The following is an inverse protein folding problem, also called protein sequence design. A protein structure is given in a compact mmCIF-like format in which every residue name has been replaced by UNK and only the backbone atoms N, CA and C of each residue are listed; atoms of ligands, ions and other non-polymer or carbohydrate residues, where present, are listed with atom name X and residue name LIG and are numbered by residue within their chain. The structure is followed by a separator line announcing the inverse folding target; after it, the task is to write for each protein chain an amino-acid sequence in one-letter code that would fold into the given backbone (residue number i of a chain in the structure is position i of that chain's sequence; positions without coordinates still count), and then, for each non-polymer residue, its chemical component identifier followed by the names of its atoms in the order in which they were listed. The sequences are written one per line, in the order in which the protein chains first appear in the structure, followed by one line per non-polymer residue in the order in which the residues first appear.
data_IF_351614073182
#
_entry.id   IF_351614073182
#
_cell.length_a   1.000
_cell.length_b   1.000
_cell.length_c   1.000
_cell.angle_alpha   90.00
_cell.angle_beta   90.00
_cell.angle_gamma   90.00
#
_symmetry.space_group_name_H-M   'P 1'
#
loop_
_entity.id
_entity.type
_entity.pdbx_description
1 polymer ?
#
# COMPACT_ATOMS: atom_id res chain seq x y z
N UNK A 1 9.86 -1.81 -5.07
CA UNK A 1 8.27 -2.42 -4.46
C UNK A 1 7.20 -2.51 -4.77
N UNK A 2 7.13 -1.26 -5.53
CA UNK A 2 5.95 -0.77 -6.45
C UNK A 2 5.91 -1.87 -7.31
N UNK A 3 7.11 -1.99 -7.93
CA UNK A 3 6.76 -2.88 -9.55
C UNK A 3 6.52 -4.51 -8.47
N UNK A 4 6.83 -4.68 -7.38
CA UNK A 4 6.25 -6.08 -7.10
C UNK A 4 5.01 -6.38 -6.95
N UNK A 5 4.41 -5.09 -6.00
CA UNK A 5 2.87 -4.94 -6.16
C UNK A 5 1.98 -4.60 -7.19
N UNK A 6 2.57 -4.27 -8.72
CA UNK A 6 2.01 -3.88 -10.04
C UNK A 6 2.34 -4.84 -10.39
N UNK A 7 2.81 -6.03 -10.03
CA UNK A 7 2.44 -7.52 -11.14
C UNK A 7 1.43 -7.82 -10.43
N UNK A 8 0.60 -7.26 -9.41
CA UNK A 8 -1.01 -8.24 -8.97
C UNK A 8 -1.65 -7.24 -9.08
N UNK A 9 -1.49 -5.79 -9.01
CA UNK A 9 -2.35 -4.56 -8.60
C UNK A 9 -2.15 -3.94 -9.65
N UNK A 10 -2.44 -4.17 -11.19
CA UNK A 10 -2.63 -3.23 -12.13
C UNK A 10 -3.48 -1.95 -12.35
N UNK A 11 -3.64 -1.10 -12.56
CA UNK A 11 -4.30 0.05 -12.50
C UNK A 11 -4.59 0.89 -11.24
N UNK A 12 -3.74 0.71 -10.50
CA UNK A 12 -4.37 1.29 -8.98
C UNK A 12 -2.48 2.33 -8.62
N UNK A 13 -1.90 2.41 -9.35
CA UNK A 13 -0.63 3.21 -9.11
C UNK A 13 -0.76 4.20 -7.76
N UNK A 14 -1.32 5.12 -7.91
CA UNK A 14 -2.30 6.17 -6.31
C UNK A 14 -1.33 5.29 -5.40
N UNK A 15 -2.64 4.08 -5.11
CA UNK A 15 -2.88 3.26 -3.74
C UNK A 15 -1.10 2.31 -3.35
N UNK A 16 -0.78 1.99 -5.02
CA UNK A 16 0.57 1.14 -4.93
C UNK A 16 1.86 2.09 -4.06
N UNK A 17 1.66 3.58 -4.39
CA UNK A 17 2.68 4.74 -4.07
C UNK A 17 2.73 4.72 -2.62
N UNK A 18 1.28 5.09 -2.45
CA UNK A 18 1.17 5.37 -0.88
C UNK A 18 1.36 4.15 -0.07
N UNK A 19 0.84 2.82 -0.43
CA UNK A 19 1.44 1.65 0.86
C UNK A 19 2.77 1.75 0.51
N UNK A 20 3.87 1.65 -0.62
CA UNK A 20 4.98 1.63 -0.20
C UNK A 20 5.49 2.93 0.04
N UNK A 21 5.57 3.84 0.03
CA UNK A 21 5.72 4.98 1.25
C UNK A 21 6.00 4.64 2.30
N UNK A 22 4.76 4.46 2.86
CA UNK A 22 4.57 4.25 4.16
C UNK A 22 5.38 3.02 4.60
N UNK A 23 5.27 1.89 3.98
CA UNK A 23 6.54 0.55 4.10
C UNK A 23 7.70 1.02 4.53
N UNK A 24 8.49 1.73 3.09
CA UNK A 24 9.57 2.05 3.17
C UNK A 24 9.89 3.17 4.06
N UNK A 25 9.16 4.25 4.67
CA UNK A 25 9.72 5.01 5.77
C UNK A 25 9.43 4.17 7.31
N UNK A 26 8.66 3.10 7.23
CA UNK A 26 8.64 2.27 8.76
C UNK A 26 10.36 1.25 8.52
N UNK A 27 10.71 0.49 7.44
CA UNK A 27 11.85 0.29 7.37
C UNK A 27 12.91 1.13 7.38
N UNK A 28 12.99 2.29 7.47
CA UNK A 28 14.33 2.96 7.25
C UNK A 28 13.93 3.59 8.20
N UNK A 29 13.67 3.50 9.44
CA UNK A 29 13.29 3.89 11.00
C UNK A 29 12.32 5.20 11.09
N UNK A 30 11.82 5.72 10.03
CA UNK A 30 11.61 7.47 9.91
C UNK A 30 9.86 7.23 10.12
N UNK A 31 9.70 6.72 11.13
CA UNK A 31 8.24 6.52 11.40
C UNK A 31 8.01 6.82 13.25
N UNK A 32 7.47 7.37 13.38
CA UNK A 32 6.70 7.54 14.63
C UNK A 32 6.52 6.10 15.66
N UNK A 33 7.21 5.30 16.41
CA UNK A 33 7.26 4.76 17.29
C UNK A 33 5.79 4.20 18.20
N UNK A 34 5.44 5.54 18.24
CA UNK A 34 3.81 5.22 18.88
C UNK A 34 2.70 5.25 18.02
N UNK A 35 2.94 5.44 16.20
CA UNK A 35 1.79 5.58 15.21
C UNK A 35 1.93 3.98 14.52
N UNK A 36 0.91 3.62 14.46
CA UNK A 36 0.89 2.53 13.03
C UNK A 36 1.96 3.11 11.34
N UNK A 37 2.39 1.82 11.12
CA UNK A 37 3.08 2.11 9.53
C UNK A 37 2.59 3.00 8.94
N UNK A 38 1.16 2.43 8.75
CA UNK A 38 0.10 2.87 7.79
C UNK A 38 -1.31 2.61 8.53
N UNK A 39 -2.29 3.76 8.28
CA UNK A 39 -3.40 3.25 8.32
C UNK A 39 -4.42 3.76 7.00
N UNK A 40 -4.91 2.69 6.52
CA UNK A 40 -5.66 2.98 4.92
C UNK A 40 -6.73 2.13 5.13
N UNK A 41 -7.64 3.51 4.27
CA UNK A 41 -9.13 2.71 3.57
C UNK A 41 -9.18 2.55 2.20
N UNK A 42 -9.67 1.70 1.84
CA UNK A 42 -9.76 1.16 0.34
C UNK A 42 -10.74 1.08 0.12
N UNK A 43 -11.61 1.98 -1.08
CA UNK A 43 -12.88 2.44 -0.93
C UNK A 43 -13.45 2.13 -2.84
N UNK A 44 -14.31 2.21 -3.02
CA UNK A 44 -14.57 1.74 -4.69
C UNK A 44 -15.59 0.47 -4.60
N UNK A 45 -15.85 0.29 -6.16
CA UNK A 45 -17.19 -0.81 -7.03
C UNK A 45 -16.15 -2.23 -6.35
N UNK A 46 -16.99 -3.34 -6.81
CA UNK A 46 -16.80 -4.63 -6.54
C UNK A 46 -15.16 -5.16 -7.79
N UNK A 47 -14.48 -6.11 -7.56
CA UNK A 47 -13.63 -6.77 -8.37
C UNK A 47 -12.16 -5.67 -8.78
N UNK A 48 -12.10 -4.68 -8.23
CA UNK A 48 -11.21 -3.31 -8.66
C UNK A 48 -9.70 -3.85 -7.54
N UNK A 49 -9.88 -5.16 -6.68
CA UNK A 49 -8.90 -5.29 -6.24
C UNK A 49 -7.91 -4.59 -5.01
N UNK A 50 -8.90 -3.82 -4.25
CA UNK A 50 -8.47 -3.58 -3.39
C UNK A 50 -8.04 -5.05 -1.94
N UNK A 51 -8.80 -5.61 -2.28
CA UNK A 51 -8.24 -7.13 -1.08
C UNK A 51 -7.27 -7.71 -1.89
N UNK A 52 -6.87 -7.69 -3.56
CA UNK A 52 -5.54 -7.81 -3.51
C UNK A 52 -4.31 -7.17 -3.05
N UNK A 53 -4.44 -5.68 -3.50
CA UNK A 53 -4.07 -5.03 -2.17
C UNK A 53 -3.10 -5.19 -1.18
N UNK A 54 -4.44 -5.86 -0.40
CA UNK A 54 -3.73 -6.15 0.68
C UNK A 54 -3.45 -7.41 1.29
N UNK A 55 -3.29 -8.05 0.01
CA UNK A 55 -2.61 -9.45 0.30
C UNK A 55 -1.62 -9.90 -0.72
N UNK A 56 -1.08 -8.44 -1.43
CA UNK A 56 0.07 -8.66 -2.00
C UNK A 56 1.25 -8.02 -1.32
#
# INVERSE_FOLDING_TARGET
MEDELAKRVIGQGEAVQAVSKAVRRARAGLQDPNRPIGSFIFLGPTGVGKTELTKA
#
